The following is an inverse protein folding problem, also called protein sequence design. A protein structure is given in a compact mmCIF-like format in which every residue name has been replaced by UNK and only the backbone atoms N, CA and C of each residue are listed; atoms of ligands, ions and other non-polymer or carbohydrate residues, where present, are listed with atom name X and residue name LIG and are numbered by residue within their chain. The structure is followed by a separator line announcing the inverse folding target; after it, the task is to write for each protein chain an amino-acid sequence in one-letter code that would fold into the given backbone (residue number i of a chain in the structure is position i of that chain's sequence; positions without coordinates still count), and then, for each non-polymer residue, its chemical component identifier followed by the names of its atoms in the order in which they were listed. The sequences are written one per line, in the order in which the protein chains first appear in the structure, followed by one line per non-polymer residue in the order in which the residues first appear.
data_IF_448625972983
#
_entry.id   IF_448625972983
#
_cell.length_a   1.000
_cell.length_b   1.000
_cell.length_c   1.000
_cell.angle_alpha   90.00
_cell.angle_beta   90.00
_cell.angle_gamma   90.00
#
_symmetry.space_group_name_H-M   'P 1'
#
loop_
_entity.id
_entity.type
_entity.pdbx_description
1 polymer ?
#
# COMPACT_ATOMS: atom_id res chain seq x y z
N UNK A 1 -21.08 -23.65 17.95
CA UNK A 1 -19.77 -23.43 18.57
C UNK A 1 -19.02 -22.60 18.12
N UNK A 2 -18.76 -21.83 19.08
CA UNK A 2 -17.83 -20.34 19.15
C UNK A 2 -16.41 -21.32 18.50
N UNK A 3 -16.17 -20.92 17.13
CA UNK A 3 -14.68 -21.60 17.56
C UNK A 3 -13.57 -21.21 18.36
N UNK A 4 -12.96 -22.09 18.76
CA UNK A 4 -11.79 -21.72 19.89
C UNK A 4 -11.17 -20.58 19.59
N UNK A 5 -10.92 -19.48 19.96
CA UNK A 5 -10.14 -18.34 19.89
C UNK A 5 -8.58 -18.17 20.44
N UNK A 6 -8.28 -19.63 20.51
CA UNK A 6 -7.15 -20.03 21.07
C UNK A 6 -6.51 -20.65 19.97
N UNK A 7 -5.13 -20.92 19.28
CA UNK A 7 -4.94 -22.44 18.71
C UNK A 7 -3.46 -22.37 18.66
N UNK A 8 -3.07 -23.73 18.89
CA UNK A 8 -1.61 -23.86 18.11
C UNK A 8 -1.49 -23.76 16.78
N UNK A 9 -0.88 -23.21 16.09
CA UNK A 9 -0.20 -23.30 14.74
C UNK A 9 1.19 -23.40 14.43
N UNK A 10 1.27 -24.21 13.64
CA UNK A 10 2.58 -24.66 12.85
C UNK A 10 2.74 -23.68 11.63
N UNK A 11 3.93 -24.46 10.87
CA UNK A 11 4.60 -24.01 10.00
C UNK A 11 3.53 -23.93 8.81
N UNK A 12 2.89 -25.81 8.40
CA UNK A 12 1.80 -25.99 7.66
C UNK A 12 0.46 -24.99 7.58
N UNK A 13 0.42 -24.63 8.62
CA UNK A 13 -1.07 -23.80 8.68
C UNK A 13 -1.23 -22.51 8.99
N UNK A 14 -0.02 -21.95 9.73
CA UNK A 14 0.30 -20.25 9.75
C UNK A 14 -0.29 -19.59 8.96
N UNK A 15 -0.30 -19.41 7.47
CA UNK A 15 -0.60 -18.87 6.46
C UNK A 15 -2.23 -18.30 6.54
N UNK A 16 -2.94 -19.56 6.48
CA UNK A 16 -4.49 -19.74 6.49
C UNK A 16 -4.79 -19.36 7.95
N UNK A 17 -4.29 -19.91 8.96
CA UNK A 17 -4.61 -19.51 10.51
C UNK A 17 -4.44 -18.14 11.08
N UNK A 18 -3.29 -17.46 10.24
CA UNK A 18 -2.72 -16.06 11.20
C UNK A 18 -2.71 -14.73 9.78
N UNK A 19 -2.19 -15.30 8.55
CA UNK A 19 -2.29 -14.44 7.91
C UNK A 19 -3.53 -13.92 7.16
N UNK A 20 -3.87 -14.64 6.75
CA UNK A 20 -5.19 -14.74 5.79
C UNK A 20 -6.65 -14.77 6.47
N UNK A 21 -6.67 -15.04 8.31
CA UNK A 21 -7.51 -14.82 8.85
C UNK A 21 -7.63 -13.88 9.58
N UNK A 22 -6.51 -13.25 9.82
CA UNK A 22 -6.11 -11.84 10.48
C UNK A 22 -6.67 -10.51 9.43
N UNK A 23 -7.22 -10.84 7.88
CA UNK A 23 -7.90 -10.39 6.82
C UNK A 23 -9.13 -9.85 7.74
N UNK A 24 -9.60 -10.58 8.84
CA UNK A 24 -10.99 -10.43 8.97
C UNK A 24 -11.16 -10.27 10.37
N UNK A 25 -10.38 -10.89 11.37
CA UNK A 25 -10.31 -10.62 12.55
C UNK A 25 -8.79 -10.88 13.37
N UNK A 26 -8.51 -9.47 13.84
CA UNK A 26 -7.18 -10.17 14.36
C UNK A 26 -6.63 -11.09 15.01
N UNK A 27 -5.27 -11.77 15.22
CA UNK A 27 -4.38 -12.45 15.26
C UNK A 27 -3.08 -11.95 15.85
N UNK A 28 -3.56 -12.24 17.60
CA UNK A 28 -2.34 -12.26 17.91
C UNK A 28 -1.31 -13.45 18.03
N UNK A 29 -0.08 -13.50 17.97
CA UNK A 29 0.62 -14.77 18.25
C UNK A 29 1.32 -14.99 19.07
N UNK A 30 1.73 -16.06 20.05
CA UNK A 30 2.78 -16.21 21.25
C UNK A 30 3.55 -17.28 20.61
N UNK A 31 4.69 -16.56 20.31
CA UNK A 31 5.88 -17.62 20.18
C UNK A 31 6.70 -17.99 21.53
N UNK A 32 6.82 -19.72 21.84
CA UNK A 32 7.16 -19.63 23.08
C UNK A 32 7.87 -21.10 22.87
N UNK A 33 8.25 -21.93 24.02
CA UNK A 33 8.93 -23.21 23.86
C UNK A 33 8.95 -24.00 25.40
N UNK A 34 8.44 -24.87 25.23
CA UNK A 34 8.46 -26.05 26.58
C UNK A 34 9.14 -25.78 27.91
N UNK A 35 10.59 -25.41 27.60
CA UNK A 35 11.71 -25.11 28.35
C UNK A 35 11.67 -23.58 29.07
N UNK A 36 11.04 -22.71 28.53
CA UNK A 36 10.77 -21.38 28.59
C UNK A 36 10.00 -21.12 29.70
N UNK A 37 10.62 -20.92 31.03
CA UNK A 37 9.91 -20.49 31.97
C UNK A 37 8.95 -18.74 32.12
N UNK A 38 9.60 -18.12 31.92
CA UNK A 38 8.93 -16.79 31.23
C UNK A 38 7.34 -17.32 30.31
N UNK A 39 7.23 -17.84 29.39
CA UNK A 39 6.22 -18.45 28.72
C UNK A 39 5.19 -19.01 29.44
N UNK A 40 5.20 -19.88 30.41
CA UNK A 40 4.29 -19.82 31.45
C UNK A 40 3.71 -19.37 32.18
N UNK A 41 4.61 -18.29 32.41
CA UNK A 41 3.55 -16.67 33.26
C UNK A 41 3.12 -15.94 32.05
N UNK A 42 3.23 -16.12 30.90
CA UNK A 42 2.53 -15.23 30.27
C UNK A 42 1.36 -15.57 29.71
N UNK A 43 1.61 -17.13 29.05
CA UNK A 43 0.55 -17.46 28.15
C UNK A 43 -1.15 -17.48 28.87
N UNK A 44 -0.63 -18.10 30.13
CA UNK A 44 -2.68 -17.85 30.14
C UNK A 44 -2.91 -16.44 30.99
N UNK A 45 -2.13 -15.73 30.87
CA UNK A 45 -2.64 -13.71 31.00
C UNK A 45 -3.08 -13.75 29.38
N UNK A 46 -2.73 -14.66 28.78
CA UNK A 46 -2.87 -13.53 27.18
C UNK A 46 -4.06 -14.54 26.98
N UNK A 47 -3.77 -15.97 27.13
CA UNK A 47 -5.14 -16.52 27.02
C UNK A 47 -6.99 -16.34 28.05
N UNK A 48 -6.40 -15.86 29.10
CA UNK A 48 -7.50 -15.22 30.12
C UNK A 48 -7.98 -13.88 29.26
N UNK A 49 -6.80 -12.67 28.64
CA UNK A 49 -7.24 -11.62 28.13
C UNK A 49 -8.30 -11.49 26.88
N UNK A 50 -7.89 -12.62 25.97
CA UNK A 50 -8.17 -13.10 24.47
C UNK A 50 -9.65 -13.83 24.96
N UNK A 51 -9.60 -14.77 25.85
CA UNK A 51 -10.83 -14.82 25.90
C UNK A 51 -12.36 -13.95 26.47
N UNK A 52 -11.76 -12.21 27.01
CA UNK A 52 -12.39 -11.54 27.40
C UNK A 52 -13.09 -10.69 26.36
N UNK A 53 -12.37 -11.03 25.38
CA UNK A 53 -12.55 -10.41 23.88
C UNK A 53 -13.70 -11.12 22.91
N UNK A 54 -14.63 -11.70 23.87
CA UNK A 54 -15.50 -12.94 22.99
C UNK A 54 -15.47 -13.12 21.75
N UNK A 55 -14.43 -13.28 21.09
CA UNK A 55 -13.97 -13.71 19.62
C UNK A 55 -13.53 -12.22 18.75
N UNK A 56 -13.65 -11.15 19.33
CA UNK A 56 -12.84 -10.02 18.45
C UNK A 56 -11.53 -10.25 18.56
N UNK A 57 -10.91 -11.08 19.12
CA UNK A 57 -9.38 -11.61 19.16
C UNK A 57 -8.87 -12.81 18.67
N UNK A 58 -8.03 -13.73 17.84
CA UNK A 58 -7.58 -14.81 17.99
C UNK A 58 -6.16 -14.88 18.57
N UNK A 59 -5.92 -15.67 19.29
CA UNK A 59 -4.80 -16.10 19.83
C UNK A 59 -4.42 -17.20 19.13
N UNK A 60 -2.82 -17.46 18.37
CA UNK A 60 -2.22 -18.63 18.14
C UNK A 60 -0.93 -18.48 18.71
N UNK A 61 -0.80 -19.66 19.38
CA UNK A 61 0.57 -20.19 19.95
C UNK A 61 1.43 -20.72 18.71
N UNK A 62 2.62 -20.59 18.69
CA UNK A 62 3.89 -21.02 17.41
C UNK A 62 4.93 -21.57 19.03
N UNK A 63 4.89 -23.11 18.86
CA UNK A 63 6.27 -23.47 19.62
C UNK A 63 7.33 -23.64 18.95
N UNK A 64 8.76 -22.41 18.97
CA UNK A 64 9.81 -22.34 18.50
C UNK A 64 10.55 -23.22 17.98
N UNK A 65 10.86 -24.17 18.70
CA UNK A 65 11.44 -25.59 18.63
C UNK A 65 10.80 -26.46 17.52
N UNK A 66 9.44 -26.39 17.60
CA UNK A 66 8.86 -27.30 16.26
C UNK A 66 8.78 -26.65 15.20
N UNK A 67 8.50 -24.86 14.96
CA UNK A 67 8.80 -24.16 13.65
C UNK A 67 9.51 -22.95 13.96
N UNK A 68 11.05 -23.52 13.51
CA UNK A 68 11.91 -22.68 13.87
C UNK A 68 11.83 -21.39 12.42
N UNK A 69 11.41 -22.23 11.31
CA UNK A 69 11.05 -21.44 9.87
C UNK A 69 10.41 -19.93 10.37
N UNK A 70 9.15 -20.03 10.92
CA UNK A 70 8.39 -19.01 11.63
C UNK A 70 9.33 -17.95 12.37
N UNK A 71 10.01 -18.55 13.35
CA UNK A 71 11.09 -18.05 14.41
C UNK A 71 11.71 -17.09 13.19
N UNK A 72 12.34 -17.24 12.30
CA UNK A 72 13.57 -16.76 11.59
C UNK A 72 12.65 -15.50 10.83
N UNK A 73 11.40 -16.44 10.16
CA UNK A 73 10.51 -15.94 9.26
C UNK A 73 10.24 -13.97 9.86
N UNK A 74 10.01 -14.03 11.02
CA UNK A 74 9.31 -12.78 12.08
C UNK A 74 10.64 -12.26 12.92
N UNK A 75 11.61 -12.48 12.59
CA UNK A 75 12.61 -11.98 13.49
C UNK A 75 12.70 -12.55 15.16
N UNK A 76 12.00 -12.99 15.54
CA UNK A 76 12.16 -13.84 17.35
C UNK A 76 13.49 -14.14 17.24
N UNK A 77 13.87 -13.32 18.37
CA UNK A 77 15.11 -13.65 19.26
C UNK A 77 15.49 -13.57 19.95
N UNK A 78 14.12 -13.65 20.60
CA UNK A 78 14.32 -14.31 22.07
C UNK A 78 12.75 -14.47 22.88
N UNK A 79 12.34 -15.41 23.55
CA UNK A 79 11.03 -15.61 23.75
C UNK A 79 10.77 -15.47 25.66
N UNK A 80 9.40 -15.30 25.90
CA UNK A 80 7.98 -15.27 24.88
C UNK A 80 8.63 -13.87 23.55
N UNK A 81 8.09 -14.38 22.46
CA UNK A 81 7.82 -12.95 21.53
C UNK A 81 5.97 -13.03 21.68
N UNK A 82 5.39 -11.58 21.69
CA UNK A 82 4.17 -11.71 20.81
C UNK A 82 4.26 -10.78 19.85
N UNK A 83 3.24 -11.00 18.23
CA UNK A 83 3.47 -10.38 17.73
C UNK A 83 1.78 -10.33 16.97
N UNK A 84 1.07 -9.11 16.61
CA UNK A 84 -0.40 -8.45 16.51
C UNK A 84 -0.11 -8.53 15.06
N UNK A 85 -1.31 -9.14 14.62
CA UNK A 85 -1.44 -9.03 13.01
C UNK A 85 -3.11 -9.23 12.75
N UNK A 86 -3.05 -7.85 12.08
CA UNK A 86 -4.79 -6.93 11.48
C UNK A 86 -4.05 -6.49 9.97
N UNK A 87 -5.22 -7.65 8.99
CA UNK A 87 -5.12 -7.03 7.67
C UNK A 87 -3.89 -7.54 6.84
N UNK A 88 -3.87 -8.95 7.65
CA UNK A 88 -2.57 -9.40 7.06
C UNK A 88 -0.89 -9.03 7.23
N UNK A 89 -1.48 -7.91 8.36
CA UNK A 89 0.59 -7.01 8.63
C UNK A 89 0.66 -7.40 10.50
N UNK A 90 1.81 -7.07 10.79
CA UNK A 90 2.31 -6.66 11.88
C UNK A 90 1.34 -5.54 12.53
N UNK A 91 1.14 -5.39 13.07
CA UNK A 91 0.29 -4.08 14.00
C UNK A 91 0.79 -3.64 15.38
N UNK A 92 1.61 -4.56 15.77
CA UNK A 92 1.85 -4.53 17.09
C UNK A 92 2.82 -5.69 17.80
N UNK A 93 3.91 -5.43 18.48
CA UNK A 93 4.47 -6.64 18.81
C UNK A 93 5.25 -6.24 20.44
N UNK A 94 5.56 -7.30 20.81
CA UNK A 94 6.63 -7.04 22.31
C UNK A 94 7.16 -8.09 22.54
N UNK A 95 8.65 -8.47 23.33
CA UNK A 95 9.19 -9.76 24.08
C UNK A 95 9.05 -9.32 25.33
N UNK A 96 9.18 -10.66 26.20
CA UNK A 96 9.47 -10.75 27.29
C UNK A 96 8.03 -10.69 27.99
N UNK A 97 8.16 -11.21 29.63
CA UNK A 97 6.81 -11.01 30.23
C UNK A 97 6.00 -9.59 30.14
N UNK A 98 4.89 -9.14 30.50
CA UNK A 98 4.60 -7.57 30.15
C UNK A 98 3.63 -8.08 31.50
N UNK A 99 2.95 -6.98 32.10
CA UNK A 99 2.13 -6.62 33.44
C UNK A 99 0.95 -6.69 32.55
N UNK A 100 -0.03 -6.97 33.25
CA UNK A 100 -1.55 -7.58 33.06
C UNK A 100 -2.27 -6.25 32.39
N UNK A 101 -2.07 -5.02 32.91
CA UNK A 101 -2.41 -3.23 32.34
C UNK A 101 -1.50 -3.06 30.86
N UNK A 102 -0.36 -3.55 30.91
CA UNK A 102 0.39 -3.20 29.63
C UNK A 102 -0.53 -4.31 28.59
N UNK A 103 -0.77 -5.01 28.79
CA UNK A 103 -1.30 -6.59 27.80
C UNK A 103 -2.60 -6.20 27.88
N UNK A 104 -3.35 -5.73 28.38
CA UNK A 104 -4.55 -5.21 28.36
C UNK A 104 -4.51 -3.81 27.04
N UNK A 105 -3.52 -2.67 27.47
CA UNK A 105 -3.45 -1.58 26.36
C UNK A 105 -3.07 -2.21 25.06
N UNK A 106 -2.16 -3.27 24.92
CA UNK A 106 -1.74 -3.63 23.77
C UNK A 106 -2.89 -4.55 23.20
N UNK A 107 -3.93 -5.31 23.76
CA UNK A 107 -4.43 -6.08 22.72
C UNK A 107 -5.74 -4.75 22.39
N UNK A 108 -6.07 -3.87 23.18
CA UNK A 108 -7.36 -2.12 23.20
C UNK A 108 -6.47 -1.56 21.84
N UNK A 109 -5.38 -1.60 21.38
CA UNK A 109 -4.98 -1.06 20.43
C UNK A 109 -5.08 -1.94 19.58
N UNK A 110 -5.18 -3.15 19.01
CA UNK A 110 -5.53 -4.27 17.90
C UNK A 110 -6.96 -3.66 17.72
N UNK A 111 -6.82 -3.28 16.35
CA UNK A 111 -8.47 -3.37 15.73
C UNK A 111 -8.46 -4.26 14.34
N UNK A 112 -9.84 -4.91 14.65
CA UNK A 112 -9.70 -5.42 13.56
C UNK A 112 -10.04 -3.95 11.94
N UNK A 113 -9.74 -5.12 11.03
CA UNK A 113 -9.66 -4.25 9.30
C UNK A 113 -11.50 -3.77 9.51
N UNK A 114 -11.08 -2.21 9.51
CA UNK A 114 -11.98 -1.31 9.06
C UNK A 114 -12.50 -1.61 7.83
N UNK A 115 -14.31 -2.05 7.53
CA UNK A 115 -15.08 -1.62 5.96
C UNK A 115 -13.80 -0.75 5.21
N UNK A 116 -14.10 0.27 5.53
CA UNK A 116 -13.11 1.77 4.74
C UNK A 116 -11.71 0.85 4.50
N UNK A 117 -11.11 0.34 5.37
CA UNK A 117 -9.13 -0.42 4.95
C UNK A 117 -9.35 -1.43 4.11
N UNK A 118 -10.57 -2.32 4.20
CA UNK A 118 -10.39 -3.40 3.46
C UNK A 118 -11.00 -2.64 1.63
N UNK A 119 -11.62 -1.65 1.98
CA UNK A 119 -12.01 -1.08 0.55
C UNK A 119 -11.43 -0.48 -0.03
N UNK A 120 -10.36 0.44 0.54
CA UNK A 120 -9.06 1.02 0.56
C UNK A 120 -7.95 -0.31 -0.44
N UNK A 121 -7.88 -1.29 0.05
CA UNK A 121 -6.93 -2.32 -0.04
C UNK A 121 -7.46 -3.03 -1.76
N UNK A 122 -8.42 -2.88 -1.55
CA UNK A 122 -9.31 -3.60 -3.21
C UNK A 122 -9.29 -2.51 -4.06
N UNK A 123 -9.64 -1.27 -3.74
CA UNK A 123 -9.11 0.20 -4.49
C UNK A 123 -8.16 0.07 -5.14
N UNK A 124 -6.64 0.02 -4.29
CA UNK A 124 -5.46 -0.36 -4.46
C UNK A 124 -4.79 -0.76 -5.52
N UNK A 125 -6.13 -2.40 -4.99
CA UNK A 125 -5.62 -3.28 -5.93
C UNK A 125 -5.69 -3.42 -7.46
N UNK A 126 -6.61 -2.36 -7.75
CA UNK A 126 -7.76 -2.37 -8.86
C UNK A 126 -6.83 -1.20 -9.59
N UNK A 127 -6.30 -0.42 -9.00
CA UNK A 127 -5.66 0.38 -9.39
C UNK A 127 -4.27 -0.10 -10.04
N UNK A 128 -3.14 -1.61 -9.68
CA UNK A 128 -2.95 -2.43 -9.76
C UNK A 128 -3.19 -3.21 -11.31
N UNK A 129 -4.17 -3.04 -11.25
CA UNK A 129 -4.68 -3.70 -12.46
C UNK A 129 -4.96 -2.88 -13.12
N UNK A 130 -4.85 -1.61 -13.45
CA UNK A 130 -5.19 -0.69 -14.24
C UNK A 130 -6.68 -0.18 -14.28
N UNK A 131 -7.19 -1.06 -13.24
CA UNK A 131 -9.36 -0.79 -13.43
C UNK A 131 -9.44 0.80 -12.71
N UNK A 132 -8.91 1.78 -13.43
CA UNK A 132 -9.11 2.77 -12.85
C UNK A 132 -10.38 3.48 -12.62
N UNK A 133 -11.53 3.40 -13.37
CA UNK A 133 -12.78 3.41 -12.84
C UNK A 133 -13.60 2.96 -12.58
N UNK A 134 -13.03 1.53 -12.01
CA UNK A 134 -13.86 0.83 -10.62
C UNK A 134 -12.92 1.13 -9.23
N UNK A 135 -11.80 1.93 -9.30
CA UNK A 135 -10.79 1.99 -8.05
C UNK A 135 -11.51 3.59 -7.34
N UNK A 136 -11.64 4.77 -8.81
CA UNK A 136 -12.07 5.78 -8.29
C UNK A 136 -13.20 5.47 -7.42
N UNK A 137 -14.16 5.21 -7.99
CA UNK A 137 -15.67 5.23 -6.82
C UNK A 137 -15.37 4.98 -5.34
N UNK A 138 -14.13 3.92 -5.10
CA UNK A 138 -14.41 2.80 -4.12
C UNK A 138 -13.43 4.41 -3.41
N UNK A 139 -12.48 4.43 -4.33
CA UNK A 139 -11.45 5.60 -3.12
C UNK A 139 -12.23 6.85 -2.91
N UNK A 140 -13.46 7.20 -3.56
CA UNK A 140 -14.11 8.40 -3.18
C UNK A 140 -15.10 7.88 -1.85
N UNK A 141 -15.73 7.01 -1.49
CA UNK A 141 -16.45 6.51 -0.53
C UNK A 141 -15.35 6.22 0.69
N UNK A 142 -14.45 5.37 0.35
CA UNK A 142 -13.07 5.58 1.54
C UNK A 142 -12.93 6.62 1.89
N UNK A 143 -12.67 8.05 0.96
CA UNK A 143 -12.55 9.18 1.74
C UNK A 143 -13.74 9.86 2.54
N UNK A 144 -15.08 9.26 2.58
CA UNK A 144 -16.16 9.83 2.94
C UNK A 144 -15.62 9.07 4.33
N UNK A 145 -15.45 8.24 5.09
CA UNK A 145 -15.21 7.37 5.79
C UNK A 145 -13.61 7.95 6.46
N UNK A 146 -12.97 8.13 6.08
CA UNK A 146 -11.32 8.57 6.21
C UNK A 146 -10.96 9.65 5.50
N UNK A 147 -11.88 10.98 5.95
CA UNK A 147 -11.45 12.11 5.07
C UNK A 147 -9.70 12.25 5.83
N UNK A 148 -9.04 12.66 4.61
CA UNK A 148 -7.50 13.09 4.21
C UNK A 148 -6.54 11.84 4.48
N UNK A 149 -7.12 10.74 4.54
CA UNK A 149 -6.22 9.48 4.33
C UNK A 149 -5.38 9.55 3.51
N UNK A 150 -3.81 9.71 3.19
CA UNK A 150 -3.01 10.04 2.36
C UNK A 150 -2.54 8.62 1.25
N UNK A 151 -2.88 7.28 1.42
CA UNK A 151 -3.18 6.31 0.63
C UNK A 151 -4.16 6.35 -0.22
N UNK A 152 -5.44 7.01 0.07
CA UNK A 152 -6.60 6.99 -0.56
C UNK A 152 -6.70 7.76 -0.91
N UNK A 153 -5.96 9.33 -0.94
CA UNK A 153 -5.64 10.25 -1.91
C UNK A 153 -4.60 10.31 -2.99
N UNK A 154 -3.99 9.82 -2.75
CA UNK A 154 -2.54 9.34 -3.65
C UNK A 154 -3.63 8.32 -4.93
N UNK A 155 -3.63 7.55 -4.42
CA UNK A 155 -5.08 6.47 -5.23
C UNK A 155 -5.97 7.19 -5.97
N UNK A 156 -7.07 8.31 -5.69
CA UNK A 156 -7.89 8.80 -6.38
C UNK A 156 -6.56 9.75 -7.09
N UNK A 157 -5.85 10.28 -7.21
CA UNK A 157 -5.19 11.24 -7.86
C UNK A 157 -4.55 10.48 -8.72
N UNK A 158 -4.32 9.16 -8.90
CA UNK A 158 -3.86 8.55 -9.63
C UNK A 158 -4.93 8.10 -10.51
N UNK A 159 -5.95 7.39 -10.35
CA UNK A 159 -7.26 7.20 -11.00
C UNK A 159 -7.98 8.31 -11.59
N UNK A 160 -7.89 9.87 -11.26
CA UNK A 160 -8.61 10.65 -12.06
C UNK A 160 -7.29 10.83 -13.07
N UNK A 161 -5.95 10.91 -12.67
CA UNK A 161 -4.84 11.10 -13.88
C UNK A 161 -4.88 10.32 -15.20
N UNK A 162 -4.97 8.79 -15.06
CA UNK A 162 -5.22 7.99 -15.81
C UNK A 162 -6.39 8.19 -16.51
N UNK A 163 -7.47 8.87 -16.16
CA UNK A 163 -9.05 9.06 -16.82
C UNK A 163 -9.23 10.34 -17.24
N UNK A 164 -7.79 11.09 -17.39
CA UNK A 164 -8.32 13.09 -18.14
C UNK A 164 -8.43 13.35 -17.13
N UNK A 165 -8.78 13.23 -15.61
CA UNK A 165 -9.38 13.84 -15.08
C UNK A 165 -8.63 15.02 -14.27
N UNK A 166 -7.51 15.79 -14.79
CA UNK A 166 -6.55 16.11 -14.04
C UNK A 166 -6.86 17.29 -13.58
N UNK A 167 -7.43 18.47 -13.52
CA UNK A 167 -8.01 19.37 -12.51
C UNK A 167 -8.46 18.87 -11.16
N UNK A 168 -9.20 17.61 -11.24
CA UNK A 168 -9.41 17.69 -10.02
C UNK A 168 -8.48 16.67 -9.06
N UNK A 169 -7.14 16.05 -9.81
CA UNK A 169 -6.11 14.98 -9.61
C UNK A 169 -5.09 16.57 -9.26
N UNK A 170 -5.48 17.53 -9.92
CA UNK A 170 -4.07 18.84 -8.91
C UNK A 170 -4.84 19.59 -8.25
N UNK A 171 -5.72 19.80 -7.82
CA UNK A 171 -6.38 19.97 -6.47
C UNK A 171 -5.97 19.23 -5.54
N UNK A 172 -6.48 17.53 -5.42
CA UNK A 172 -5.89 16.99 -4.40
C UNK A 172 -4.43 17.25 -3.76
N UNK A 173 -3.45 16.86 -5.22
CA UNK A 173 -2.29 16.42 -5.12
C UNK A 173 -1.37 18.26 -4.43
N UNK A 174 -2.20 19.50 -4.78
CA UNK A 174 -1.33 20.78 -4.04
C UNK A 174 -1.90 20.78 -2.61
N UNK A 175 -2.84 20.14 -2.59
CA UNK A 175 -3.07 19.98 -0.74
C UNK A 175 -2.93 19.35 -0.26
N UNK A 176 -2.24 18.25 -0.30
CA UNK A 176 -1.45 16.84 -0.15
C UNK A 176 -1.30 16.79 1.08
N UNK A 177 -1.48 15.82 2.21
CA UNK A 177 -0.91 16.29 4.00
C UNK A 177 0.26 15.33 4.10
N UNK A 178 1.47 15.67 4.44
CA UNK A 178 2.26 15.34 5.17
C UNK A 178 2.55 14.36 5.38
N UNK A 179 3.17 13.07 4.79
CA UNK A 179 2.68 11.08 5.25
C UNK A 179 4.06 10.87 4.30
N UNK A 180 4.00 10.03 4.41
CA UNK A 180 5.02 8.52 4.12
C UNK A 180 4.50 9.11 1.98
N UNK A 181 3.32 8.79 1.89
CA UNK A 181 3.21 9.27 0.25
C UNK A 181 3.12 10.49 -0.46
N UNK A 182 4.00 11.63 0.70
CA UNK A 182 3.95 12.75 -0.08
C UNK A 182 4.94 13.07 -1.10
N UNK A 183 5.68 12.63 -0.94
CA UNK A 183 6.70 12.01 -2.59
C UNK A 183 6.41 11.83 -3.61
N UNK A 184 5.52 10.71 -3.29
CA UNK A 184 5.00 9.87 -4.66
C UNK A 184 3.62 11.58 -5.19
N UNK A 185 3.06 11.43 -4.09
CA UNK A 185 2.15 12.74 -4.59
C UNK A 185 2.98 13.81 -5.53
N UNK A 186 4.18 14.22 -4.76
CA UNK A 186 4.81 15.82 -5.68
C UNK A 186 5.38 14.67 -6.82
N UNK A 187 5.20 13.97 -7.20
CA UNK A 187 5.86 13.24 -8.44
C UNK A 187 4.53 13.09 -9.34
N UNK A 188 3.31 13.16 -9.37
CA UNK A 188 2.18 13.25 -9.92
C UNK A 188 2.10 14.90 -10.44
N UNK A 189 2.15 15.92 -9.47
CA UNK A 189 1.72 17.10 -9.46
C UNK A 189 2.89 17.48 -11.30
N UNK A 190 3.80 17.18 -11.55
CA UNK A 190 4.10 17.85 -12.87
C UNK A 190 3.10 17.42 -14.13
N UNK A 191 2.84 16.31 -13.79
CA UNK A 191 1.85 15.57 -14.77
C UNK A 191 0.21 16.21 -14.58
N UNK A 192 -0.24 16.07 -13.81
CA UNK A 192 -1.56 16.86 -13.13
C UNK A 192 -1.34 17.94 -13.69
N UNK A 193 -0.23 19.11 -13.70
CA UNK A 193 -0.13 20.50 -14.26
C UNK A 193 -0.09 20.54 -16.00
N UNK A 194 0.26 19.43 -16.22
CA UNK A 194 0.48 19.53 -17.96
C UNK A 194 -0.51 19.13 -18.47
N UNK A 195 -1.48 18.25 -17.92
CA UNK A 195 -2.66 17.26 -18.45
C UNK A 195 -3.58 18.49 -18.24
N UNK A 196 -3.74 19.21 -17.57
CA UNK A 196 -4.32 20.81 -16.90
C UNK A 196 -4.43 21.53 -17.97
N UNK A 197 -2.93 22.20 -18.50
CA UNK A 197 -2.68 22.78 -19.55
C UNK A 197 -3.07 22.83 -20.73
N UNK A 198 -3.04 21.27 -21.43
CA UNK A 198 -3.26 20.70 -22.33
C UNK A 198 -5.00 21.11 -22.97
N UNK A 199 -5.62 21.36 -21.63
CA UNK A 199 -6.85 22.19 -22.20
C UNK A 199 -6.71 23.60 -23.34
N UNK A 200 -5.38 23.80 -22.96
CA UNK A 200 -5.36 25.25 -23.59
C UNK A 200 -4.37 25.61 -24.78
N UNK A 201 -4.40 24.14 -24.99
CA UNK A 201 -3.38 23.78 -26.64
C UNK A 201 -4.21 23.08 -27.50
N UNK A 202 -4.36 23.76 -28.39
CA UNK A 202 -4.86 23.30 -29.85
C UNK A 202 -3.72 22.44 -30.62
N UNK A 203 -3.82 21.59 -31.26
CA UNK A 203 -2.87 20.58 -32.29
C UNK A 203 -2.93 21.80 -33.46
N UNK A 204 -1.52 21.69 -33.52
CA UNK A 204 -0.78 22.51 -34.63
C UNK A 204 -0.46 24.17 -34.24
N UNK A 205 -0.50 24.38 -33.05
CA UNK A 205 0.00 25.68 -32.45
C UNK A 205 1.25 25.73 -31.78
N UNK A 206 2.12 24.60 -31.73
CA UNK A 206 3.43 24.68 -31.44
C UNK A 206 4.31 24.55 -32.32
N UNK A 207 5.09 25.50 -32.00
CA UNK A 207 6.50 26.41 -32.45
C UNK A 207 7.73 25.40 -32.78
N UNK A 208 7.19 24.29 -32.22
CA UNK A 208 8.38 23.03 -33.20
C UNK A 208 7.52 21.46 -33.14
N UNK A 209 8.52 20.38 -33.85
CA UNK A 209 7.83 19.34 -34.02
C UNK A 209 8.47 18.74 -32.47
N UNK A 210 9.38 18.77 -31.66
CA UNK A 210 9.54 18.57 -30.56
C UNK A 210 8.29 18.74 -29.35
N UNK A 211 7.86 19.91 -29.36
CA UNK A 211 6.99 20.51 -28.52
C UNK A 211 5.50 19.45 -28.87
N UNK A 212 5.35 19.49 -30.36
CA UNK A 212 3.72 18.96 -30.71
C UNK A 212 3.85 17.53 -30.34
N UNK A 213 5.29 16.99 -30.62
CA UNK A 213 5.46 15.68 -29.64
C UNK A 213 4.98 15.31 -28.48
N UNK A 214 5.91 16.27 -27.65
CA UNK A 214 5.00 16.40 -26.15
C UNK A 214 3.73 16.72 -26.00
N UNK A 215 2.84 17.63 -26.71
CA UNK A 215 1.77 17.76 -26.15
C UNK A 215 0.63 16.45 -27.00
N UNK A 216 1.28 15.97 -27.66
CA UNK A 216 0.57 14.66 -28.14
C UNK A 216 0.83 13.39 -27.49
N UNK A 217 2.06 13.42 -26.70
CA UNK A 217 2.42 12.21 -25.77
C UNK A 217 1.21 12.45 -24.69
N UNK A 218 1.08 13.90 -23.66
CA UNK A 218 -0.11 14.24 -22.80
C UNK A 218 -1.29 13.90 -23.47
N UNK A 219 -1.77 14.17 -24.25
CA UNK A 219 -3.00 13.78 -24.85
C UNK A 219 -3.09 12.57 -24.54
N UNK A 220 -2.01 11.52 -25.38
CA UNK A 220 -2.35 10.26 -25.13
C UNK A 220 -2.77 9.48 -23.74
N UNK A 221 -1.56 10.23 -22.74
CA UNK A 221 -1.85 9.91 -21.21
C UNK A 221 -3.13 10.24 -20.82
N UNK A 222 -3.54 11.37 -21.02
CA UNK A 222 -4.79 11.75 -20.91
C UNK A 222 -6.34 11.05 -21.14
N UNK A 223 -5.97 9.81 -22.20
CA UNK A 223 -7.05 9.03 -23.08
C UNK A 223 -6.18 7.74 -22.16
N UNK A 224 -5.68 8.08 -21.33
CA UNK A 224 -5.51 6.24 -20.55
C UNK A 224 -4.83 5.60 -21.28
N UNK A 225 -3.84 6.01 -22.37
CA UNK A 225 -3.14 5.09 -23.65
C UNK A 225 -1.79 5.79 -22.84
N UNK A 226 -1.29 5.30 -21.63
CA UNK A 226 -0.42 5.73 -20.80
C UNK A 226 1.01 4.86 -21.46
N UNK A 227 1.06 3.95 -22.18
CA UNK A 227 2.35 3.29 -22.59
C UNK A 227 2.82 4.28 -24.00
N UNK A 228 1.58 4.32 -24.58
CA UNK A 228 2.10 4.91 -25.53
C UNK A 228 2.73 6.30 -25.68
N UNK A 229 1.97 7.05 -24.75
CA UNK A 229 2.42 8.10 -24.20
C UNK A 229 4.34 8.30 -23.84
N UNK A 230 4.09 7.32 -22.62
CA UNK A 230 6.04 6.57 -22.49
C UNK A 230 6.55 6.55 -23.48
N UNK A 231 6.22 6.14 -24.45
CA UNK A 231 7.37 5.57 -25.93
C UNK A 231 7.87 6.71 -26.40
N UNK A 232 6.72 7.84 -26.82
CA UNK A 232 7.02 9.12 -27.75
C UNK A 232 7.66 10.07 -26.25
N UNK A 233 7.34 9.87 -24.79
CA UNK A 233 8.68 10.83 -24.08
C UNK A 233 9.94 10.07 -23.81
N UNK A 234 9.89 8.95 -24.06
CA UNK A 234 11.18 8.50 -24.26
C UNK A 234 11.99 9.05 -25.30
N UNK A 235 11.33 8.85 -26.47
CA UNK A 235 12.16 9.05 -27.61
C UNK A 235 12.17 10.28 -27.77
N UNK A 236 11.41 11.83 -27.24
CA UNK A 236 11.93 13.28 -26.87
C UNK A 236 13.17 13.05 -25.55
N UNK A 237 13.03 12.18 -24.54
CA UNK A 237 14.21 12.55 -23.95
C UNK A 237 15.74 11.59 -24.76
N UNK A 238 15.71 10.90 -25.34
CA UNK A 238 16.89 10.76 -26.54
C UNK A 238 17.41 11.88 -26.86
N UNK A 239 16.66 12.46 -27.28
CA UNK A 239 17.04 13.52 -28.18
C UNK A 239 17.39 15.07 -27.39
N UNK A 240 17.05 15.25 -26.77
CA UNK A 240 17.02 16.04 -25.39
C UNK A 240 17.21 15.37 -24.17
N UNK A 241 17.98 14.39 -23.32
CA UNK A 241 18.20 14.32 -21.83
C UNK A 241 18.30 15.12 -20.59
N UNK A 242 18.06 16.79 -21.17
CA UNK A 242 18.14 17.89 -20.29
C UNK A 242 16.84 18.25 -19.69
N UNK A 243 16.01 17.71 -21.01
CA UNK A 243 14.15 18.09 -20.63
C UNK A 243 13.65 17.40 -19.34
N UNK A 244 14.11 18.49 -18.51
CA UNK A 244 13.45 18.43 -17.02
C UNK A 244 11.89 17.94 -17.17
N UNK A 245 10.96 19.16 -18.16
CA UNK A 245 9.55 19.05 -18.27
C UNK A 245 9.19 17.60 -18.87
N UNK A 246 9.95 16.98 -19.61
CA UNK A 246 9.56 15.56 -20.37
C UNK A 246 9.94 14.65 -19.18
N UNK A 247 11.21 14.74 -18.80
CA UNK A 247 11.62 13.38 -17.82
C UNK A 247 10.36 13.45 -16.08
N UNK A 248 10.16 14.94 -15.92
CA UNK A 248 9.14 14.92 -14.48
C UNK A 248 7.99 14.26 -15.22
N UNK A 249 7.41 14.40 -16.30
CA UNK A 249 5.90 13.64 -17.00
C UNK A 249 6.26 12.04 -16.97
N UNK A 250 7.54 11.43 -17.36
CA UNK A 250 7.87 10.25 -17.49
C UNK A 250 7.62 9.74 -16.04
N UNK A 251 8.12 10.66 -15.04
CA UNK A 251 7.82 10.19 -13.59
C UNK A 251 6.52 9.70 -13.49
N UNK A 252 5.98 10.87 -13.42
CA UNK A 252 4.50 10.65 -13.17
C UNK A 252 3.94 10.03 -13.80
N UNK A 253 3.60 9.40 -15.51
CA UNK A 253 3.34 8.08 -15.75
C UNK A 253 3.79 7.09 -15.50
N UNK A 254 4.67 7.20 -14.50
CA UNK A 254 5.50 5.68 -13.86
C UNK A 254 4.37 5.64 -13.10
N UNK A 255 4.47 6.95 -12.12
CA UNK A 255 3.89 6.67 -10.83
C UNK A 255 2.62 6.20 -11.00
N UNK A 256 1.64 6.78 -11.97
CA UNK A 256 0.06 6.61 -12.12
C UNK A 256 0.28 4.92 -12.07
N UNK A 257 1.42 4.31 -12.97
CA UNK A 257 0.85 2.47 -13.16
C UNK A 257 0.86 2.03 -11.77
N UNK A 258 2.48 2.46 -10.99
CA UNK A 258 2.34 2.11 -9.75
C UNK A 258 3.76 1.11 -10.09
N UNK A 259 4.13 0.65 -8.68
CA UNK A 259 5.86 0.21 -8.63
C UNK A 259 5.19 -1.49 -9.25
N UNK A 260 4.01 -2.08 -8.74
CA UNK A 260 3.64 -3.41 -9.33
C UNK A 260 3.36 -4.08 -10.10
N UNK A 261 3.32 -2.36 -11.39
CA UNK A 261 2.74 -2.52 -12.64
C UNK A 261 4.32 -3.24 -13.25
N UNK A 262 4.01 -4.93 -14.26
CA UNK A 262 5.04 -4.86 -14.87
C UNK A 262 5.70 -3.95 -15.84
N UNK A 263 5.24 -3.12 -16.61
CA UNK A 263 5.66 -2.43 -17.30
C UNK A 263 6.47 -1.20 -16.88
N UNK A 264 5.88 -0.70 -15.64
CA UNK A 264 6.80 0.35 -14.67
C UNK A 264 7.93 0.04 -14.69
N UNK A 265 8.15 -1.24 -15.12
CA UNK A 265 9.90 -1.91 -14.47
C UNK A 265 10.80 -1.84 -15.66
N UNK A 266 10.21 -1.71 -17.04
CA UNK A 266 10.14 -1.89 -18.34
C UNK A 266 11.00 -0.32 -18.50
N UNK A 267 10.14 0.38 -18.16
CA UNK A 267 10.44 1.50 -18.38
C UNK A 267 11.42 2.40 -17.78
N UNK A 268 11.44 2.25 -16.38
CA UNK A 268 12.18 2.28 -15.35
C UNK A 268 13.87 2.13 -16.26
N UNK A 269 13.82 0.96 -16.44
CA UNK A 269 15.37 0.45 -16.92
C UNK A 269 15.63 1.39 -18.07
N UNK A 270 14.67 1.43 -19.07
CA UNK A 270 14.63 2.60 -20.28
C UNK A 270 15.21 3.46 -20.25
N UNK A 271 14.60 4.46 -19.04
CA UNK A 271 15.04 5.69 -18.74
C UNK A 271 16.14 6.11 -18.01
N UNK A 272 16.84 4.91 -16.98
CA UNK A 272 17.65 4.76 -16.35
C UNK A 272 18.87 4.75 -17.77
N UNK A 273 18.79 3.54 -18.65
CA UNK A 273 19.54 3.81 -19.91
C UNK A 273 19.70 4.85 -20.91
N UNK A 274 18.92 6.14 -21.18
CA UNK A 274 18.79 7.27 -21.15
C UNK A 274 19.65 8.32 -20.50
N UNK A 275 19.67 8.07 -19.36
CA UNK A 275 19.64 9.85 -18.55
C UNK A 275 21.18 9.05 -17.95
N UNK A 276 21.82 7.49 -18.16
CA UNK A 276 23.26 7.27 -17.41
C UNK A 276 24.35 6.52 -18.70
#
# INVERSE_FOLDING_TARGET
MTPDNIIDVSEADFEYEVIEYSQNTPVVVDFWAAWCQPCKVLAPMLEKLVKETAGAIRLARVNVDENPNLAIRFGVRSIPAVKAFSGGQIVGEFTGVQPESRLREFLSRIQPPSPAGLALEHALSLLNQEQWAEAEPILREVLEQMPGNPPALLGLARALLAQGKAREAHNILSAFPASREFANAQTLLPLAKAMEDLRHHQPGEEPDEQSAAYWNAIRLAARGRIPLALDGLLDLLRQDRRNDPVRLTILGLLEVLGDDNPQTRSYRRELASILF
#
